data_IF_244652030380
#
_entry.id   IF_244652030380
#
_cell.length_a   1.000
_cell.length_b   1.000
_cell.length_c   1.000
_cell.angle_alpha   90.00
_cell.angle_beta   90.00
_cell.angle_gamma   90.00
#
_symmetry.space_group_name_H-M   'P 1'
#
loop_
_entity.id
_entity.type
_entity.pdbx_description
1 polymer ?
#
# COMPACT_ATOMS: atom_id res chain seq x y z
N UNK A 1 -22.84 -61.40 -46.03
CA UNK A 1 -23.09 -60.34 -46.85
C UNK A 1 -24.09 -58.93 -46.14
N UNK A 2 -23.26 -57.92 -47.02
CA UNK A 2 -23.55 -56.52 -46.67
C UNK A 2 -24.85 -55.95 -46.72
N UNK A 3 -26.05 -54.87 -46.20
CA UNK A 3 -25.34 -54.09 -45.53
C UNK A 3 -26.57 -53.43 -44.33
N UNK A 4 -26.14 -52.12 -43.85
CA UNK A 4 -27.30 -50.99 -43.42
C UNK A 4 -28.60 -51.20 -43.32
N UNK A 5 -28.77 -49.74 -42.28
CA UNK A 5 -30.02 -49.18 -42.35
C UNK A 5 -31.64 -49.34 -42.14
N UNK A 6 -32.21 -49.06 -41.55
CA UNK A 6 -33.39 -48.05 -41.92
C UNK A 6 -34.23 -47.46 -40.93
N UNK A 7 -34.70 -46.46 -40.52
CA UNK A 7 -35.73 -45.51 -40.71
C UNK A 7 -36.82 -45.78 -39.14
N UNK A 8 -37.28 -45.01 -38.48
CA UNK A 8 -38.40 -44.33 -38.20
C UNK A 8 -39.77 -44.86 -38.73
N UNK A 9 -39.96 -44.73 -38.26
CA UNK A 9 -42.35 -44.98 -38.87
C UNK A 9 -42.79 -44.20 -37.55
N UNK A 10 -43.82 -43.40 -37.65
CA UNK A 10 -44.35 -42.91 -36.68
C UNK A 10 -46.16 -43.78 -37.20
N UNK A 11 -46.37 -43.86 -36.04
CA UNK A 11 -47.91 -44.32 -35.58
C UNK A 11 -48.68 -43.07 -35.10
N UNK A 12 -49.62 -42.42 -35.52
CA UNK A 12 -50.31 -41.88 -35.39
C UNK A 12 -51.45 -41.92 -34.34
N UNK A 13 -52.31 -41.62 -34.11
CA UNK A 13 -53.63 -41.52 -33.69
C UNK A 13 -54.24 -42.04 -32.54
N UNK A 14 -54.39 -40.84 -30.99
CA UNK A 14 -55.25 -41.04 -30.50
C UNK A 14 -55.83 -39.70 -30.00
N UNK A 15 -56.32 -38.42 -29.96
CA UNK A 15 -57.37 -37.88 -29.03
C UNK A 15 -58.54 -38.91 -28.81
N UNK A 16 -59.45 -38.61 -27.69
CA UNK A 16 -59.74 -37.18 -26.89
C UNK A 16 -59.71 -37.47 -25.08
N UNK A 17 -59.68 -36.00 -24.87
CA UNK A 17 -60.00 -35.32 -23.89
C UNK A 17 -60.63 -35.92 -22.13
N UNK A 18 -59.41 -35.23 -21.27
CA UNK A 18 -60.29 -35.74 -20.25
C UNK A 18 -59.41 -34.39 -19.77
N UNK A 19 -61.08 -33.16 -19.11
CA UNK A 19 -61.35 -32.05 -18.91
C UNK A 19 -60.56 -32.11 -17.66
N UNK A 20 -59.96 -31.02 -17.00
CA UNK A 20 -60.02 -30.67 -16.23
C UNK A 20 -58.57 -31.29 -14.92
N UNK A 21 -57.63 -30.67 -14.92
CA UNK A 21 -56.50 -30.11 -13.50
C UNK A 21 -55.60 -30.83 -14.02
N UNK A 22 -54.60 -29.70 -13.79
CA UNK A 22 -53.35 -29.09 -13.35
C UNK A 22 -52.78 -27.64 -13.86
N UNK A 23 -53.60 -26.46 -13.66
CA UNK A 23 -52.85 -25.37 -13.59
C UNK A 23 -51.68 -25.42 -12.35
N UNK A 24 -51.33 -25.48 -12.70
CA UNK A 24 -49.84 -25.76 -11.59
C UNK A 24 -48.82 -26.67 -11.83
N UNK A 25 -47.90 -25.87 -12.79
CA UNK A 25 -46.92 -26.52 -13.27
C UNK A 25 -45.66 -26.14 -11.81
N UNK A 26 -45.88 -26.69 -11.24
CA UNK A 26 -44.55 -26.15 -10.06
C UNK A 26 -43.56 -25.24 -10.68
N UNK A 27 -43.21 -24.12 -10.28
CA UNK A 27 -42.23 -23.39 -10.39
C UNK A 27 -40.20 -23.85 -10.88
N UNK A 28 -40.54 -25.26 -11.27
CA UNK A 28 -38.87 -25.92 -11.41
C UNK A 28 -38.14 -25.04 -12.80
N UNK A 29 -38.35 -24.54 -13.72
CA UNK A 29 -37.83 -23.69 -14.36
C UNK A 29 -37.59 -22.31 -14.20
N UNK A 30 -37.24 -21.66 -13.38
CA UNK A 30 -36.42 -20.31 -13.24
C UNK A 30 -35.24 -20.29 -14.41
N UNK A 31 -35.48 -19.74 -15.46
CA UNK A 31 -34.43 -19.67 -16.22
C UNK A 31 -32.93 -19.13 -15.38
N UNK A 32 -32.08 -19.60 -15.93
CA UNK A 32 -30.51 -19.69 -15.50
C UNK A 32 -30.39 -18.26 -15.49
N UNK A 33 -30.06 -17.47 -14.68
CA UNK A 33 -29.61 -15.97 -15.06
C UNK A 33 -28.49 -15.84 -15.23
N UNK A 34 -27.93 -16.29 -16.33
CA UNK A 34 -25.83 -16.40 -16.95
C UNK A 34 -25.29 -15.27 -16.24
N UNK A 35 -26.08 -13.65 -16.38
CA UNK A 35 -25.27 -12.99 -15.64
C UNK A 35 -25.21 -12.77 -14.08
N UNK A 36 -26.06 -12.91 -13.15
CA UNK A 36 -25.89 -12.99 -12.23
C UNK A 36 -24.93 -14.35 -11.95
N UNK A 37 -24.78 -15.66 -12.56
CA UNK A 37 -23.53 -16.55 -12.28
C UNK A 37 -22.62 -16.11 -13.01
N UNK A 38 -22.27 -15.20 -13.50
CA UNK A 38 -21.32 -14.62 -13.71
C UNK A 38 -20.60 -13.68 -12.81
N UNK A 39 -21.28 -12.48 -12.17
CA UNK A 39 -21.36 -11.69 -10.97
C UNK A 39 -20.68 -12.53 -9.79
N UNK A 40 -21.66 -13.69 -9.38
CA UNK A 40 -20.91 -13.94 -8.35
C UNK A 40 -19.77 -14.89 -8.75
N UNK A 41 -19.36 -15.19 -9.26
CA UNK A 41 -18.08 -16.20 -10.12
C UNK A 41 -17.01 -15.40 -9.67
N UNK A 42 -17.21 -13.96 -10.59
CA UNK A 42 -16.20 -12.53 -10.62
C UNK A 42 -15.94 -12.23 -8.94
N UNK A 43 -17.13 -12.28 -8.37
CA UNK A 43 -16.92 -11.63 -6.51
C UNK A 43 -16.20 -12.49 -5.94
N UNK A 44 -16.38 -13.81 -5.88
CA UNK A 44 -15.62 -15.14 -5.06
C UNK A 44 -14.30 -14.99 -5.77
N UNK A 45 -13.92 -14.90 -6.83
CA UNK A 45 -12.78 -14.51 -7.46
C UNK A 45 -12.00 -13.30 -6.67
N UNK A 46 -12.64 -12.54 -6.73
CA UNK A 46 -12.46 -10.55 -6.43
C UNK A 46 -11.49 -11.07 -4.79
N UNK A 47 -13.17 -11.54 -4.10
CA UNK A 47 -12.71 -12.20 -2.76
C UNK A 47 -11.31 -12.77 -2.35
N UNK A 48 -11.40 -13.58 -3.55
CA UNK A 48 -9.97 -14.87 -3.09
C UNK A 48 -8.56 -13.88 -3.31
N UNK A 49 -8.85 -13.21 -4.34
CA UNK A 49 -7.94 -12.85 -4.89
C UNK A 49 -7.05 -11.84 -3.18
N UNK A 50 -8.23 -11.02 -3.12
CA UNK A 50 -8.23 -10.03 -2.04
C UNK A 50 -7.60 -10.91 -0.76
N UNK A 51 -7.54 -12.49 -0.25
CA UNK A 51 -7.54 -12.93 0.58
C UNK A 51 -5.78 -13.41 0.44
N UNK A 52 -5.75 -13.39 -0.80
CA UNK A 52 -4.34 -14.03 -1.15
C UNK A 52 -3.31 -13.06 -1.25
N UNK A 53 -3.59 -11.83 -0.86
CA UNK A 53 -2.97 -10.66 -0.71
C UNK A 53 -2.66 -10.10 -2.79
N UNK A 54 -3.58 -10.68 -3.43
CA UNK A 54 -2.96 -10.73 -5.10
C UNK A 54 -3.81 -9.21 -5.30
N UNK A 55 -3.33 -7.83 -4.72
CA UNK A 55 -4.54 -6.58 -4.51
C UNK A 55 -4.38 -6.30 -5.77
N UNK A 56 -3.55 -6.30 -6.85
CA UNK A 56 -3.70 -5.86 -8.29
C UNK A 56 -4.58 -6.83 -8.91
N UNK A 57 -4.93 -8.21 -8.79
CA UNK A 57 -5.79 -9.21 -9.54
C UNK A 57 -7.05 -8.59 -9.07
N UNK A 58 -7.27 -8.42 -7.44
CA UNK A 58 -8.36 -7.88 -7.02
C UNK A 58 -9.19 -6.54 -7.46
N UNK A 59 -8.30 -5.96 -7.88
CA UNK A 59 -8.62 -4.56 -8.44
C UNK A 59 -9.20 -4.95 -9.93
N UNK A 60 -8.91 -5.48 -10.75
CA UNK A 60 -9.34 -5.94 -11.71
C UNK A 60 -10.72 -6.34 -11.82
N UNK A 61 -10.87 -7.82 -10.68
CA UNK A 61 -12.30 -8.06 -10.41
C UNK A 61 -13.49 -7.23 -9.99
N UNK A 62 -13.08 -6.43 -8.88
CA UNK A 62 -13.71 -5.48 -8.07
C UNK A 62 -13.95 -4.05 -9.32
N UNK A 63 -13.43 -3.89 -10.04
CA UNK A 63 -13.28 -2.92 -10.99
C UNK A 63 -14.63 -3.37 -11.91
N UNK A 64 -14.53 -4.61 -12.80
CA UNK A 64 -15.87 -5.12 -13.39
C UNK A 64 -16.92 -5.58 -12.52
N UNK A 65 -17.13 -5.43 -11.41
CA UNK A 65 -18.19 -5.44 -10.94
C UNK A 65 -18.64 -4.24 -9.87
N UNK A 66 -17.80 -3.14 -9.85
CA UNK A 66 -18.79 -1.79 -10.09
C UNK A 66 -18.75 -1.11 -11.17
N UNK A 67 -17.97 -1.58 -12.06
CA UNK A 67 -18.64 -1.12 -13.53
C UNK A 67 -19.72 -1.23 -14.03
N UNK A 68 -20.47 -2.73 -13.58
CA UNK A 68 -21.64 -3.27 -13.85
C UNK A 68 -22.67 -2.77 -13.15
N UNK A 69 -22.33 -2.30 -11.42
CA UNK A 69 -23.50 -1.85 -10.82
C UNK A 69 -22.54 -0.86 -9.48
N UNK A 70 -22.61 0.75 -10.02
CA UNK A 70 -21.45 1.18 -9.34
C UNK A 70 -22.22 1.88 -8.08
N UNK A 71 -23.59 1.37 -7.83
CA UNK A 71 -24.49 1.31 -6.51
C UNK A 71 -24.06 0.13 -5.37
N UNK A 72 -23.96 -1.07 -5.81
CA UNK A 72 -23.17 -2.18 -5.08
C UNK A 72 -22.19 -1.74 -4.49
N UNK A 73 -22.66 -1.12 -2.97
CA UNK A 73 -21.43 -0.72 -2.16
C UNK A 73 -20.56 -1.92 -2.15
N UNK A 74 -20.54 -3.10 -1.33
CA UNK A 74 -19.39 -4.48 -1.86
C UNK A 74 -18.63 -3.63 -2.85
N UNK A 75 -18.82 -3.92 -4.21
CA UNK A 75 -18.20 -4.05 -5.03
C UNK A 75 -17.32 -2.42 -4.46
N UNK A 76 -18.10 -1.38 -5.01
CA UNK A 76 -17.39 -0.61 -4.71
C UNK A 76 -16.36 -0.43 -3.30
N UNK A 77 -16.84 -0.67 -2.80
CA UNK A 77 -15.64 -1.04 -1.28
C UNK A 77 -15.04 -1.88 -1.18
N UNK A 78 -14.73 -2.56 -2.06
CA UNK A 78 -13.67 -3.74 -2.84
C UNK A 78 -12.92 -3.53 -3.67
N UNK A 79 -13.62 -2.37 -4.53
CA UNK A 79 -12.28 -2.03 -5.87
C UNK A 79 -11.70 -0.69 -4.59
N UNK A 80 -12.05 -0.02 -3.78
CA UNK A 80 -11.09 1.39 -3.76
C UNK A 80 -10.22 0.52 -2.56
N UNK A 81 -10.86 -0.62 -1.73
CA UNK A 81 -10.15 -1.15 -0.72
C UNK A 81 -8.55 -1.58 -1.34
N UNK A 82 -8.76 -2.12 -2.66
CA UNK A 82 -7.81 -2.48 -3.13
C UNK A 82 -7.31 -1.60 -3.88
N UNK A 83 -7.67 -1.00 -4.33
CA UNK A 83 -6.64 0.39 -5.34
C UNK A 83 -5.69 0.69 -4.08
N UNK A 84 -6.14 0.87 -3.04
CA UNK A 84 -5.17 1.58 -1.60
C UNK A 84 -4.76 0.60 -1.35
N UNK A 85 -4.58 -0.80 -1.16
CA UNK A 85 -3.42 -2.07 -0.95
C UNK A 85 -2.71 -1.83 -2.22
N UNK A 86 -2.92 -2.29 -3.28
CA UNK A 86 -2.24 -1.97 -4.48
C UNK A 86 -1.35 -0.94 -5.13
N UNK A 87 -1.19 0.27 -3.66
CA UNK A 87 -0.10 1.14 -4.06
C UNK A 87 -0.50 2.34 -5.07
N UNK A 88 -1.89 2.28 -5.33
CA UNK A 88 -2.91 3.27 -6.04
C UNK A 88 -4.06 4.56 -5.22
N UNK A 89 -3.28 4.70 -3.92
CA UNK A 89 -4.56 5.56 -3.14
C UNK A 89 -5.26 6.49 -3.66
N UNK A 90 -4.38 7.51 -4.65
CA UNK A 90 -4.99 8.44 -5.43
C UNK A 90 -6.41 8.14 -6.05
N UNK A 91 -6.21 6.98 -7.07
CA UNK A 91 -7.15 6.36 -7.61
C UNK A 91 -8.22 6.28 -6.90
N UNK A 92 -8.45 5.47 -5.63
CA UNK A 92 -9.32 5.33 -4.37
C UNK A 92 -9.86 6.42 -4.03
N UNK A 93 -9.13 7.49 -3.67
CA UNK A 93 -9.75 8.37 -3.69
C UNK A 93 -10.89 9.49 -4.88
N UNK A 94 -10.37 9.28 -6.15
CA UNK A 94 -10.93 9.68 -7.17
C UNK A 94 -12.61 9.09 -7.29
N UNK A 95 -12.48 8.06 -7.26
CA UNK A 95 -13.57 6.96 -7.63
C UNK A 95 -13.99 6.96 -6.62
N UNK A 96 -13.27 7.13 -5.01
CA UNK A 96 -14.63 7.37 -3.92
C UNK A 96 -15.35 8.60 -4.05
N UNK A 97 -14.87 9.96 -4.28
CA UNK A 97 -15.54 11.15 -4.30
C UNK A 97 -16.37 11.16 -5.21
N UNK A 98 -16.33 10.25 -6.52
CA UNK A 98 -17.60 10.69 -7.81
C UNK A 98 -18.59 9.51 -7.71
N UNK A 99 -18.38 8.56 -6.30
CA UNK A 99 -19.82 8.13 -6.02
C UNK A 99 -20.29 8.44 -5.35
N UNK A 100 -19.71 9.22 -4.11
CA UNK A 100 -20.29 9.57 -2.70
C UNK A 100 -21.13 11.20 -3.24
N UNK A 101 -20.37 11.86 -4.45
CA UNK A 101 -20.89 12.90 -5.21
C UNK A 101 -22.21 13.10 -5.91
N UNK A 102 -22.14 11.50 -6.62
CA UNK A 102 -23.13 10.79 -7.11
C UNK A 102 -24.58 10.65 -6.51
N UNK A 103 -24.27 10.70 -5.55
CA UNK A 103 -25.37 10.48 -4.28
C UNK A 103 -25.25 9.03 -3.70
N UNK A 104 -24.10 8.53 -3.83
CA UNK A 104 -24.05 6.76 -3.07
C UNK A 104 -23.66 6.81 -1.27
N UNK A 105 -24.40 7.60 -0.54
CA UNK A 105 -24.47 7.66 0.73
C UNK A 105 -24.19 6.75 1.52
N UNK A 106 -23.06 6.39 1.70
CA UNK A 106 -23.07 4.60 2.62
C UNK A 106 -21.41 5.67 3.48
N UNK A 107 -21.91 4.79 5.19
CA UNK A 107 -20.57 5.43 5.73
C UNK A 107 -19.41 4.84 5.70
N UNK A 108 -19.72 3.61 5.31
CA UNK A 108 -18.37 2.35 4.78
C UNK A 108 -17.70 3.13 3.56
N UNK A 109 -18.52 3.88 2.58
CA UNK A 109 -17.40 4.61 1.77
C UNK A 109 -16.85 5.92 2.40
N UNK A 110 -17.77 6.18 3.35
CA UNK A 110 -16.72 7.56 3.74
C UNK A 110 -15.77 7.53 4.40
N UNK A 111 -15.57 5.78 5.15
CA UNK A 111 -14.46 5.71 6.04
C UNK A 111 -13.46 5.00 4.96
N UNK A 112 -13.51 4.43 4.16
CA UNK A 112 -12.73 4.21 3.39
C UNK A 112 -12.32 5.19 2.41
N UNK A 113 -12.89 6.03 2.09
CA UNK A 113 -12.19 7.36 1.38
C UNK A 113 -11.80 8.03 2.46
N UNK A 114 -11.46 8.89 3.98
CA UNK A 114 -10.63 8.60 4.66
C UNK A 114 -9.22 7.82 4.84
N UNK A 115 -9.87 6.52 4.72
CA UNK A 115 -8.15 5.74 4.55
C UNK A 115 -7.56 6.16 3.30
N UNK A 116 -8.44 5.91 2.17
CA UNK A 116 -7.29 6.37 1.05
C UNK A 116 -6.46 7.94 1.17
N UNK A 117 -7.39 8.82 1.61
CA UNK A 117 -6.82 10.12 1.68
C UNK A 117 -5.74 10.32 2.64
N UNK A 118 -5.45 9.25 3.59
CA UNK A 118 -4.53 9.13 4.71
C UNK A 118 -3.14 8.43 3.72
N UNK A 119 -3.48 7.58 3.03
CA UNK A 119 -2.72 6.57 2.03
C UNK A 119 -2.19 7.62 0.80
N UNK A 120 -3.29 8.55 0.92
CA UNK A 120 -2.57 9.46 -0.10
C UNK A 120 -2.10 10.75 0.37
N UNK A 121 -1.48 11.07 1.50
CA UNK A 121 -0.63 11.72 1.84
C UNK A 121 -1.35 12.82 2.22
N UNK A 122 -2.83 12.99 2.35
CA UNK A 122 -3.85 13.96 2.41
C UNK A 122 -4.32 13.47 3.56
N UNK A 123 -3.72 13.48 5.03
CA UNK A 123 -4.59 13.34 6.13
C UNK A 123 -5.48 14.50 6.38
N UNK A 124 -5.79 15.97 6.43
CA UNK A 124 -6.10 16.99 6.73
C UNK A 124 -7.36 16.86 5.92
N UNK A 125 -7.58 16.55 4.68
CA UNK A 125 -8.78 16.08 4.04
C UNK A 125 -9.43 14.84 4.54
N UNK A 126 -8.84 14.22 5.12
CA UNK A 126 -9.04 13.08 5.76
C UNK A 126 -10.42 12.89 7.42
N UNK A 127 -9.91 14.28 7.70
CA UNK A 127 -10.40 14.43 9.34
C UNK A 127 -12.57 14.33 8.89
N UNK A 128 -12.87 14.94 7.79
CA UNK A 128 -14.08 15.24 7.60
C UNK A 128 -15.02 13.79 7.22
N UNK A 129 -14.48 13.09 5.79
CA UNK A 129 -15.45 11.63 5.96
C UNK A 129 -15.44 11.12 6.90
N UNK A 130 -14.05 10.55 7.47
CA UNK A 130 -13.59 9.74 9.01
C UNK A 130 -15.04 10.11 9.91
N UNK A 131 -15.21 11.55 9.94
CA UNK A 131 -15.80 12.21 11.70
C UNK A 131 -17.60 11.60 11.16
N UNK A 132 -17.93 11.93 9.70
CA UNK A 132 -19.17 11.98 9.30
C UNK A 132 -19.37 10.36 9.36
N UNK A 133 -18.73 9.75 8.74
CA UNK A 133 -18.89 8.13 8.79
C UNK A 133 -19.55 7.68 10.15
N UNK A 134 -18.11 8.34 11.09
CA UNK A 134 -18.85 7.73 12.30
C UNK A 134 -20.42 8.43 12.69
N UNK A 135 -20.43 9.44 12.51
CA UNK A 135 -22.07 10.18 13.14
C UNK A 135 -22.62 9.44 12.46
N UNK A 136 -22.56 8.68 11.34
CA UNK A 136 -23.92 8.55 10.26
C UNK A 136 -23.82 6.94 10.05
N UNK A 137 -23.49 6.38 11.54
CA UNK A 137 -23.34 5.29 12.00
C UNK A 137 -22.16 4.06 11.50
N UNK A 138 -21.14 4.15 11.26
CA UNK A 138 -19.74 3.59 11.26
C UNK A 138 -18.83 3.53 12.39
N UNK A 139 -19.50 3.41 13.21
CA UNK A 139 -19.01 3.16 15.10
C UNK A 139 -17.59 1.81 15.37
N UNK A 140 -16.81 1.54 14.11
CA UNK A 140 -15.57 0.60 14.29
C UNK A 140 -14.51 0.96 14.49
N UNK A 141 -13.77 0.10 15.55
CA UNK A 141 -12.30 0.60 15.71
C UNK A 141 -11.58 1.27 14.48
N UNK A 142 -11.28 0.35 13.09
CA UNK A 142 -10.93 0.99 12.13
C UNK A 142 -11.28 2.33 11.78
N UNK A 143 -12.09 2.63 11.73
CA UNK A 143 -12.50 3.95 11.22
C UNK A 143 -11.55 5.22 12.10
N UNK A 144 -11.69 4.34 13.53
CA UNK A 144 -11.61 5.37 14.65
C UNK A 144 -10.36 5.56 14.74
N UNK A 145 -9.05 4.33 14.39
CA UNK A 145 -8.01 4.36 14.23
C UNK A 145 -7.76 5.28 13.11
N UNK A 146 -8.19 5.37 11.73
CA UNK A 146 -7.51 6.17 10.96
C UNK A 146 -8.36 7.73 11.36
N UNK A 147 -8.73 8.09 11.90
CA UNK A 147 -8.72 9.23 12.40
C UNK A 147 -7.47 9.73 13.84
N UNK A 148 -7.39 8.66 14.36
CA UNK A 148 -5.55 8.70 14.98
C UNK A 148 -4.80 8.98 14.11
N UNK A 149 -4.77 8.17 12.96
CA UNK A 149 -3.33 8.25 11.89
C UNK A 149 -3.27 9.53 11.37
N UNK A 150 -5.02 9.99 10.79
CA UNK A 150 -4.97 11.13 9.98
C UNK A 150 -3.88 12.44 10.96
N UNK A 151 -4.81 12.36 12.55
CA UNK A 151 -4.18 13.60 13.41
C UNK A 151 -2.60 13.25 14.16
N UNK A 152 -1.98 12.41 14.09
CA UNK A 152 -0.95 11.97 13.78
C UNK A 152 0.31 12.68 13.38
N UNK A 153 -0.21 12.43 11.70
CA UNK A 153 0.50 12.99 10.81
C UNK A 153 0.21 14.58 10.31
N UNK A 154 -0.60 14.98 11.35
CA UNK A 154 -1.09 16.52 11.75
C UNK A 154 -0.21 16.78 12.81
N UNK A 155 0.66 16.29 13.10
CA UNK A 155 1.32 16.59 14.77
C UNK A 155 0.44 16.43 15.77
N UNK A 156 -0.92 16.31 15.63
CA UNK A 156 -2.00 16.48 16.99
C UNK A 156 -2.17 14.99 17.40
N UNK A 157 -0.98 14.56 18.26
CA UNK A 157 -0.87 13.65 18.57
C UNK A 157 -1.88 13.34 20.06
N UNK A 158 -2.12 14.26 21.06
CA UNK A 158 -3.36 13.76 22.07
C UNK A 158 -4.36 13.72 21.43
N UNK A 159 -5.25 14.65 20.44
CA UNK A 159 -6.20 14.25 19.81
C UNK A 159 -6.27 12.78 18.99
N UNK A 160 -5.23 12.47 18.19
CA UNK A 160 -4.73 10.75 18.18
C UNK A 160 -5.18 9.83 18.98
N UNK A 161 -4.42 10.10 20.05
CA UNK A 161 -4.30 9.06 20.99
C UNK A 161 -6.04 8.96 21.90
N UNK A 162 -6.36 9.96 21.97
CA UNK A 162 -8.53 10.08 22.73
C UNK A 162 -8.52 8.97 21.35
N UNK A 163 -8.70 9.06 20.10
CA UNK A 163 -8.95 8.06 18.75
C UNK A 163 -8.70 6.89 19.12
N UNK A 164 -7.66 6.66 19.75
CA UNK A 164 -7.53 5.15 19.47
C UNK A 164 -7.68 4.27 20.70
N UNK A 165 -7.72 5.48 21.94
CA UNK A 165 -8.61 4.93 23.09
C UNK A 165 -10.28 4.98 22.70
N UNK A 166 -10.74 5.38 22.21
CA UNK A 166 -11.89 5.16 21.63
C UNK A 166 -11.84 3.56 20.68
N UNK A 167 -11.01 3.42 19.65
CA UNK A 167 -11.17 2.49 19.19
C UNK A 167 -11.03 1.28 19.81
N UNK A 168 -9.89 1.40 21.57
CA UNK A 168 -9.46 0.17 21.45
C UNK A 168 -10.78 -0.31 23.01
N UNK A 169 -11.65 0.95 23.50
CA UNK A 169 -13.07 0.45 24.11
C UNK A 169 -13.84 -0.52 22.98
N UNK A 170 -13.57 -0.27 21.81
CA UNK A 170 -14.57 -1.37 20.75
C UNK A 170 -13.61 -2.52 20.19
N UNK A 171 -12.37 -3.01 20.81
CA UNK A 171 -11.56 -3.40 20.13
C UNK A 171 -11.00 -3.81 21.38
N UNK A 172 -10.80 -4.14 22.52
CA UNK A 172 -9.95 -4.19 23.59
C UNK A 172 -8.79 -5.04 23.44
N UNK A 173 -8.77 -6.21 22.82
CA UNK A 173 -7.44 -7.04 22.32
C UNK A 173 -6.51 -6.87 21.19
N UNK A 174 -6.95 -5.97 20.48
CA UNK A 174 -6.56 -5.42 18.93
C UNK A 174 -4.83 -5.13 19.03
N UNK A 175 -3.99 -5.75 18.89
CA UNK A 175 -3.08 -5.10 18.94
C UNK A 175 -2.39 -4.21 18.06
N UNK A 176 -2.96 -4.27 16.64
CA UNK A 176 -2.95 -3.23 15.51
C UNK A 176 -3.67 -1.69 16.12
N UNK A 177 -4.43 -1.48 17.16
CA UNK A 177 -4.81 -0.24 17.62
C UNK A 177 -3.75 -0.11 19.07
N UNK A 178 -3.15 -1.06 19.79
CA UNK A 178 -2.09 -0.31 20.70
C UNK A 178 -0.64 -0.24 19.64
N UNK A 179 -0.67 -1.02 18.75
CA UNK A 179 1.00 -0.18 17.69
C UNK A 179 0.19 1.03 17.56
N UNK A 180 -0.46 1.67 16.95
CA UNK A 180 -0.74 3.21 16.47
C UNK A 180 -0.60 3.77 17.99
N UNK A 181 -1.15 3.45 19.09
CA UNK A 181 -1.16 4.20 20.19
C UNK A 181 0.26 4.24 20.87
N UNK A 182 1.21 3.60 20.72
CA UNK A 182 2.29 3.21 20.89
C UNK A 182 3.09 4.38 20.22
N UNK A 183 3.38 3.97 18.38
CA UNK A 183 3.66 4.94 17.74
C UNK A 183 3.11 6.32 18.27
N UNK A 184 1.83 6.40 18.33
CA UNK A 184 1.26 8.21 18.44
C UNK A 184 2.51 8.92 19.75
N UNK A 185 2.53 7.99 20.89
CA UNK A 185 3.28 8.19 22.48
C UNK A 185 4.54 8.48 21.71
N UNK A 186 5.56 7.84 20.67
CA UNK A 186 6.59 7.87 20.68
C UNK A 186 6.78 9.10 19.70
N UNK A 187 5.80 8.87 18.34
CA UNK A 187 5.97 10.89 17.79
C UNK A 187 5.84 11.92 19.02
N UNK A 188 5.41 12.35 19.46
CA UNK A 188 4.97 12.85 20.89
C UNK A 188 6.41 13.09 21.87
N UNK A 189 7.43 12.18 21.51
CA UNK A 189 8.50 11.85 22.50
C UNK A 189 8.67 11.12 23.30
N UNK A 190 7.37 10.97 23.61
CA UNK A 190 7.07 9.77 25.14
C UNK A 190 7.33 8.31 24.89
N UNK A 191 9.08 7.89 24.51
CA UNK A 191 9.24 6.82 24.06
C UNK A 191 8.90 5.59 25.39
N UNK A 192 8.86 6.08 26.76
CA UNK A 192 8.65 5.00 27.24
C UNK A 192 7.61 4.62 27.56
N UNK A 193 6.54 5.49 27.56
CA UNK A 193 5.05 4.69 27.33
C UNK A 193 5.06 3.81 25.94
N UNK A 194 5.30 4.56 24.62
CA UNK A 194 5.58 3.75 23.93
C UNK A 194 5.99 2.29 23.62
N UNK A 195 7.40 2.18 24.44
CA UNK A 195 7.28 1.20 25.36
C UNK A 195 6.80 0.06 25.49
N UNK A 196 6.13 0.54 26.71
CA UNK A 196 5.57 -0.29 27.80
C UNK A 196 4.37 -0.42 26.70
N UNK A 197 3.28 0.17 25.90
CA UNK A 197 2.45 -0.37 25.07
C UNK A 197 3.27 -1.38 24.33
N UNK A 198 3.68 -1.07 23.47
CA UNK A 198 4.35 -2.53 22.65
C UNK A 198 4.74 -3.74 22.94
N UNK A 199 5.89 -3.33 24.19
CA UNK A 199 5.69 -5.37 25.12
C UNK A 199 5.12 -5.26 25.50
N UNK A 200 3.50 -4.85 25.83
CA UNK A 200 2.67 -5.54 26.29
C UNK A 200 1.82 -6.51 25.12
N UNK A 201 1.97 -5.53 23.78
CA UNK A 201 1.13 -5.87 22.72
C UNK A 201 2.15 -6.98 22.14
N UNK A 202 3.45 -7.04 22.09
CA UNK A 202 4.26 -8.28 21.92
C UNK A 202 3.80 -9.49 22.78
N UNK A 203 3.34 -9.36 23.87
CA UNK A 203 3.09 -10.47 24.61
C UNK A 203 1.59 -11.26 24.28
N UNK A 204 0.66 -10.59 23.13
CA UNK A 204 -0.58 -10.92 23.49
C UNK A 204 -0.24 -12.20 22.07
N UNK A 205 -1.50 -12.74 22.22
CA UNK A 205 -1.56 -14.11 21.23
C UNK A 205 -1.41 -13.67 19.53
N UNK A 206 -2.13 -12.84 19.09
CA UNK A 206 -1.79 -12.12 18.20
C UNK A 206 -0.54 -11.15 17.50
N UNK A 207 0.30 -10.74 18.48
CA UNK A 207 1.44 -10.42 17.89
C UNK A 207 2.28 -10.54 16.86
N UNK A 208 2.27 -9.72 15.29
CA UNK A 208 2.91 -9.58 14.25
C UNK A 208 3.91 -9.67 14.54
N UNK A 209 4.72 -9.81 13.10
CA UNK A 209 6.36 -9.39 12.36
C UNK A 209 6.18 -8.31 13.14
N UNK A 210 4.92 -7.01 12.46
CA UNK A 210 5.05 -5.22 11.92
C UNK A 210 5.19 -5.03 13.54
N UNK A 211 4.62 -5.84 15.01
CA UNK A 211 4.76 -5.64 16.21
C UNK A 211 6.10 -5.34 16.45
N UNK A 212 6.77 -6.63 16.62
CA UNK A 212 8.33 -7.01 16.82
C UNK A 212 9.10 -5.98 16.20
N UNK A 213 8.63 -5.63 14.79
CA UNK A 213 9.72 -4.39 14.07
C UNK A 213 9.25 -2.88 14.73
N UNK A 214 8.41 -2.44 14.91
CA UNK A 214 8.26 -1.36 15.69
C UNK A 214 8.60 -1.32 16.87
N UNK A 215 8.72 -2.32 17.75
CA UNK A 215 9.17 -2.64 19.18
C UNK A 215 10.67 -2.68 18.96
N UNK A 216 11.38 -3.06 17.97
CA UNK A 216 12.88 -2.74 17.52
C UNK A 216 13.29 -1.85 17.18
N UNK A 217 12.24 -1.01 16.31
CA UNK A 217 12.64 0.40 15.84
C UNK A 217 13.19 1.14 17.70
N UNK A 218 11.88 1.24 18.41
CA UNK A 218 11.54 1.71 19.62
C UNK A 218 13.23 1.47 20.40
N UNK A 219 13.47 0.63 20.72
CA UNK A 219 14.20 0.19 21.51
C UNK A 219 15.75 0.62 20.89
N UNK A 220 15.76 0.87 19.62
CA UNK A 220 17.03 1.21 18.86
C UNK A 220 17.22 2.89 18.41
N UNK A 221 16.04 3.65 18.45
CA UNK A 221 16.22 4.98 18.78
C UNK A 221 16.40 5.44 20.49
N UNK A 222 15.84 4.27 21.44
CA UNK A 222 16.15 4.86 22.70
C UNK A 222 17.40 4.56 23.01
N UNK A 223 18.33 3.74 21.86
CA UNK A 223 19.46 3.02 22.32
C UNK A 223 20.23 2.16 22.89
N UNK A 224 18.66 0.82 22.85
CA UNK A 224 19.08 -0.22 23.29
C UNK A 224 18.69 -1.36 21.88
N UNK A 225 20.27 -0.78 20.89
CA UNK A 225 20.73 -1.61 19.94
C UNK A 225 20.39 -3.08 20.39
N UNK A 226 21.43 -3.71 21.43
CA UNK A 226 21.07 -5.01 21.84
C UNK A 226 19.21 -5.60 21.77
N UNK A 227 18.58 -5.18 21.75
CA UNK A 227 17.20 -5.66 22.05
C UNK A 227 16.44 -5.11 20.68
N UNK A 228 17.23 -3.93 19.92
CA UNK A 228 16.68 -4.12 18.85
C UNK A 228 16.83 -4.98 17.99
N UNK A 229 18.21 -5.50 17.70
CA UNK A 229 18.82 -6.60 16.72
C UNK A 229 17.74 -7.74 17.46
N UNK A 230 17.95 -8.19 18.60
CA UNK A 230 17.42 -9.43 19.22
C UNK A 230 15.89 -9.61 18.75
N UNK A 231 15.16 -8.47 18.58
CA UNK A 231 13.91 -8.44 17.94
C UNK A 231 13.56 -8.43 16.36
N UNK A 232 14.45 -7.80 15.53
CA UNK A 232 14.52 -7.37 14.38
C UNK A 232 14.47 -8.88 13.46
N UNK A 233 16.00 -9.78 14.12
CA UNK A 233 16.25 -11.08 13.49
C UNK A 233 14.97 -12.15 13.70
N UNK A 234 14.19 -11.64 14.42
CA UNK A 234 12.66 -12.70 14.53
C UNK A 234 12.44 -12.66 13.02
N UNK A 235 12.34 -11.38 12.42
CA UNK A 235 11.61 -11.44 11.36
C UNK A 235 12.70 -11.49 9.95
N UNK A 236 13.57 -10.95 10.00
CA UNK A 236 14.41 -10.32 8.83
C UNK A 236 15.96 -10.83 8.79
N UNK A 237 16.30 -10.87 7.73
CA UNK A 237 18.37 -12.01 7.42
C UNK A 237 18.67 -10.64 7.97
N UNK A 238 19.86 -10.98 8.30
CA UNK A 238 20.88 -10.21 9.43
C UNK A 238 21.06 -9.10 8.60
N UNK A 239 21.39 -8.72 7.25
CA UNK A 239 21.72 -7.31 6.44
C UNK A 239 20.35 -6.80 6.33
N UNK A 240 19.50 -7.03 6.22
CA UNK A 240 18.37 -6.03 6.64
C UNK A 240 18.02 -5.52 8.09
N UNK A 241 18.58 -6.33 9.01
CA UNK A 241 18.61 -6.01 10.57
C UNK A 241 19.71 -4.88 11.04
N UNK A 242 20.93 -5.56 9.99
CA UNK A 242 22.18 -4.38 10.10
C UNK A 242 21.72 -2.76 9.54
N UNK A 243 20.81 -2.63 8.42
CA UNK A 243 20.47 -1.70 8.10
C UNK A 243 19.14 -0.71 8.59
N UNK A 244 18.18 -1.40 9.20
CA UNK A 244 17.51 -0.80 10.28
C UNK A 244 17.98 -0.24 11.37
N UNK A 245 19.25 -1.19 12.01
CA UNK A 245 19.69 -0.35 13.26
C UNK A 245 20.50 0.83 12.80
N UNK A 246 21.16 1.19 11.80
CA UNK A 246 21.89 2.18 11.10
C UNK A 246 20.46 3.08 11.18
N UNK A 247 20.03 2.89 10.20
CA UNK A 247 18.60 3.55 10.40
C UNK A 247 18.19 4.29 12.04
N UNK A 248 18.08 3.43 12.74
CA UNK A 248 17.65 3.79 14.71
C UNK A 248 18.68 5.00 14.66
N UNK A 249 19.95 4.29 14.46
CA UNK A 249 20.69 5.57 15.33
C UNK A 249 20.87 6.82 14.24
N UNK A 250 20.47 7.00 13.24
CA UNK A 250 20.32 8.09 12.41
C UNK A 250 19.12 9.02 13.10
N UNK A 251 18.31 8.33 13.38
CA UNK A 251 16.72 9.10 14.13
C UNK A 251 16.87 9.32 15.42
N UNK A 252 17.86 8.68 16.37
CA UNK A 252 17.80 9.19 17.74
C UNK A 252 18.80 10.14 17.47
N UNK A 253 19.84 10.72 16.86
CA UNK A 253 20.79 11.80 16.17
C UNK A 253 20.22 12.96 16.28
N UNK A 254 18.77 13.19 16.12
CA UNK A 254 18.30 14.15 15.92
C UNK A 254 18.51 14.96 14.00
N UNK A 255 19.32 13.88 13.42
CA UNK A 255 19.56 14.09 12.13
C UNK A 255 18.56 13.66 11.38
N UNK A 256 17.32 14.08 11.36
CA UNK A 256 15.56 13.66 10.66
C UNK A 256 15.97 13.30 9.52
N UNK A 257 16.44 11.97 9.06
CA UNK A 257 16.65 11.25 7.65
C UNK A 257 17.38 12.01 7.17
N UNK A 258 18.94 12.85 7.23
CA UNK A 258 20.00 12.79 6.40
C UNK A 258 20.48 11.39 6.05
N UNK A 259 19.72 11.55 4.52
CA UNK A 259 20.56 10.21 3.92
C UNK A 259 22.15 10.00 4.31
N UNK A 260 22.86 9.30 4.52
CA UNK A 260 24.21 8.62 5.17
C UNK A 260 24.64 8.85 3.87
N UNK A 261 24.63 10.44 3.25
CA UNK A 261 25.90 10.48 2.13
C UNK A 261 26.89 9.69 2.26
N UNK A 262 27.03 8.43 1.95
CA UNK A 262 28.14 7.24 1.46
C UNK A 262 28.67 7.71 0.11
N UNK A 263 29.36 8.75 0.11
CA UNK A 263 30.48 8.84 -0.91
C UNK A 263 31.09 7.45 -0.91
N UNK A 264 31.01 6.20 -2.22
CA UNK A 264 30.95 5.38 -2.36
C UNK A 264 32.80 5.52 -2.52
N UNK A 265 33.55 5.20 -1.96
CA UNK A 265 35.28 4.98 -2.04
C UNK A 265 35.15 4.69 -3.42
N UNK A 266 35.22 4.87 -4.56
CA UNK A 266 35.84 3.92 -6.30
C UNK A 266 34.43 4.17 -6.77
N UNK A 267 34.35 3.54 -8.32
CA UNK A 267 33.46 3.83 -9.54
C UNK A 267 32.45 2.69 -8.67
N UNK A 268 31.38 3.37 -9.15
CA UNK A 268 30.30 2.16 -9.57
C UNK A 268 30.23 1.17 -10.19
N UNK A 269 30.24 0.03 -9.35
CA UNK A 269 30.41 -0.92 -9.83
C UNK A 269 28.69 -1.97 -10.20
N UNK A 270 28.95 -2.43 -11.31
CA UNK A 270 27.38 -2.60 -11.77
C UNK A 270 27.51 -2.59 -13.29
N UNK A 271 25.80 -3.06 -14.12
CA UNK A 271 25.94 -2.67 -15.77
C UNK A 271 25.45 -1.86 -16.17
N UNK A 272 24.90 -1.03 -15.04
CA UNK A 272 24.38 0.48 -15.34
C UNK A 272 24.70 1.83 -14.44
N UNK A 273 24.67 2.39 -14.55
CA UNK A 273 24.19 4.08 -13.91
C UNK A 273 23.69 4.99 -14.33
N UNK A 274 23.21 6.05 -13.71
CA UNK A 274 22.32 7.39 -13.78
C UNK A 274 23.87 8.44 -13.51
N UNK A 275 24.25 9.07 -15.02
CA UNK A 275 24.60 10.37 -14.57
C UNK A 275 23.51 11.84 -14.46
N UNK A 276 23.83 12.17 -13.08
CA UNK A 276 22.85 13.42 -12.87
C UNK A 276 23.74 14.47 -12.66
N UNK A 277 24.28 14.80 -13.51
CA UNK A 277 25.46 16.41 -13.58
C UNK A 277 26.70 16.20 -13.55
N UNK A 278 27.14 17.33 -13.87
CA UNK A 278 28.45 17.71 -13.74
C UNK A 278 28.58 18.88 -13.20
N UNK A 279 29.63 18.94 -12.22
CA UNK A 279 30.24 19.99 -11.77
C UNK A 279 31.67 20.46 -11.34
N UNK A 280 31.98 21.36 -10.86
CA UNK A 280 32.65 22.15 -10.87
C UNK A 280 33.48 21.68 -9.84
N UNK A 281 33.15 20.89 -8.85
CA UNK A 281 34.30 20.55 -7.53
C UNK A 281 33.45 18.98 -7.14
N UNK A 282 33.64 18.40 -6.58
CA UNK A 282 33.32 16.83 -5.69
C UNK A 282 32.27 17.34 -4.69
N UNK A 283 32.75 18.57 -3.97
CA UNK A 283 32.03 19.23 -2.92
C UNK A 283 30.83 19.67 -3.19
N UNK A 284 30.59 20.38 -4.55
CA UNK A 284 29.51 21.12 -5.00
C UNK A 284 28.83 20.37 -5.85
N UNK A 285 29.15 19.03 -5.87
CA UNK A 285 28.26 17.48 -6.69
C UNK A 285 27.86 16.68 -5.60
N UNK A 286 28.45 16.61 -4.10
CA UNK A 286 27.79 15.86 -2.93
C UNK A 286 26.92 16.90 -2.46
N UNK A 287 26.81 17.76 -2.69
CA UNK A 287 25.98 18.89 -2.13
C UNK A 287 24.68 19.13 -2.98
N UNK A 288 24.87 18.93 -4.22
CA UNK A 288 23.77 18.98 -5.06
C UNK A 288 22.82 17.80 -5.21
N UNK A 289 23.79 16.75 -4.89
CA UNK A 289 23.39 15.50 -4.47
C UNK A 289 22.06 15.58 -3.62
N UNK A 290 22.55 15.48 -2.25
CA UNK A 290 21.32 15.98 -1.38
C UNK A 290 20.42 16.34 -1.83
N UNK A 291 20.64 17.34 -2.63
CA UNK A 291 18.75 18.14 -2.57
C UNK A 291 18.25 17.51 -3.37
N UNK A 292 18.63 16.86 -4.49
CA UNK A 292 18.17 16.28 -5.85
C UNK A 292 17.59 14.95 -5.45
N UNK A 293 18.17 13.98 -4.39
CA UNK A 293 18.16 12.86 -3.64
C UNK A 293 17.11 12.99 -2.39
N UNK A 294 16.76 14.16 -1.91
CA UNK A 294 15.84 14.74 -0.74
C UNK A 294 14.53 15.35 -2.00
N UNK A 295 14.74 15.91 -2.85
CA UNK A 295 13.55 15.77 -3.85
C UNK A 295 12.62 15.11 -4.80
N UNK A 296 13.38 13.68 -5.15
CA UNK A 296 13.40 12.62 -5.55
C UNK A 296 13.52 11.09 -5.01
N UNK A 297 13.07 11.07 -3.50
CA UNK A 297 13.19 10.23 -2.42
C UNK A 297 12.27 9.08 -3.11
N UNK A 298 11.21 8.85 -3.90
CA UNK A 298 10.84 7.73 -4.69
C UNK A 298 11.41 7.21 -6.08
N UNK A 299 12.60 7.74 -6.11
CA UNK A 299 13.73 7.36 -7.70
C UNK A 299 14.62 6.79 -6.83
N UNK A 300 15.23 7.70 -5.98
CA UNK A 300 16.62 7.45 -5.33
C UNK A 300 16.78 7.60 -4.51
N UNK A 301 15.86 7.30 -3.64
CA UNK A 301 16.22 7.06 -2.38
C UNK A 301 16.75 5.86 -1.83
N UNK A 302 17.13 4.58 -2.33
CA UNK A 302 17.95 3.47 -2.51
C UNK A 302 19.29 3.65 -3.00
N UNK A 303 19.94 4.63 -4.34
CA UNK A 303 20.52 4.68 -4.47
C UNK A 303 21.93 5.32 -4.13
N UNK A 304 23.53 4.98 -4.00
CA UNK A 304 24.51 5.98 -3.28
C UNK A 304 24.90 6.70 -5.06
N UNK A 305 25.52 7.82 -4.37
CA UNK A 305 26.37 8.62 -5.49
C UNK A 305 28.02 8.00 -5.52
N UNK A 306 28.50 8.16 -6.78
CA UNK A 306 29.66 8.12 -6.95
C UNK A 306 30.03 9.54 -7.01
N UNK A 307 31.60 9.88 -6.96
CA UNK A 307 31.81 11.38 -7.58
C UNK A 307 33.15 11.49 -7.64
N UNK A 308 33.48 10.94 -8.96
CA UNK A 308 34.55 11.08 -9.40
C UNK A 308 35.37 12.17 -10.22
N UNK A 309 36.79 12.20 -10.49
CA UNK A 309 37.60 12.69 -11.69
C UNK A 309 37.53 11.89 -12.57
N UNK A 310 37.33 12.67 -14.05
CA UNK A 310 37.44 11.79 -14.82
C UNK A 310 38.77 12.61 -15.54
N UNK A 311 39.73 12.04 -14.65
CA UNK A 311 41.12 12.38 -15.15
C UNK A 311 41.68 12.46 -16.39
N UNK A 312 41.13 11.71 -17.64
CA UNK A 312 41.60 11.47 -18.74
C UNK A 312 42.15 12.28 -19.82
N UNK A 313 41.09 13.65 -19.56
CA UNK A 313 42.00 14.87 -20.69
C UNK A 313 41.15 16.25 -20.31
N UNK A 314 42.21 16.63 -19.45
CA UNK A 314 42.24 18.39 -19.07
C UNK A 314 41.16 18.68 -18.18
N UNK A 315 40.67 19.93 -17.97
CA UNK A 315 39.72 20.46 -17.31
C UNK A 315 38.47 19.76 -16.57
N UNK A 316 38.48 18.73 -16.68
CA UNK A 316 37.06 17.71 -17.13
C UNK A 316 36.27 18.17 -16.17
N UNK A 317 35.12 18.36 -15.91
CA UNK A 317 33.54 19.09 -15.14
C UNK A 317 33.70 17.08 -14.23
N UNK A 318 33.77 17.33 -12.69
CA UNK A 318 33.75 16.40 -11.96
C UNK A 318 31.86 15.69 -12.44
N UNK A 319 31.91 14.40 -12.34
CA UNK A 319 30.82 13.45 -12.76
C UNK A 319 30.00 12.91 -11.37
N UNK A 320 28.71 13.08 -11.20
CA UNK A 320 27.74 12.38 -10.43
C UNK A 320 26.99 11.67 -10.68
N UNK A 321 27.31 10.41 -10.26
CA UNK A 321 26.96 8.84 -10.67
C UNK A 321 26.43 8.31 -9.97
N UNK A 322 24.82 7.90 -10.11
CA UNK A 322 24.25 7.12 -9.28
C UNK A 322 23.53 5.59 -9.56
N UNK A 323 23.78 4.83 -8.96
CA UNK A 323 23.75 3.64 -8.94
C UNK A 323 24.15 2.62 -8.01
N UNK A 324 24.75 1.41 -8.25
CA UNK A 324 24.41 0.68 -9.64
C UNK A 324 22.94 0.51 -9.33
N UNK A 325 22.44 0.43 -11.05
CA UNK A 325 21.32 -0.50 -11.49
C UNK A 325 21.73 -1.69 -12.08
N UNK A 326 20.45 -2.61 -11.91
CA UNK A 326 20.72 -3.64 -12.43
C UNK A 326 20.17 -4.44 -13.93
N UNK A 327 19.26 -3.21 -14.46
CA UNK A 327 19.29 -3.65 -15.84
C UNK A 327 18.85 -2.22 -16.34
N UNK A 328 18.87 -2.26 -17.90
CA UNK A 328 18.52 -0.98 -18.68
C UNK A 328 17.24 -0.56 -19.00
N UNK A 329 16.17 -1.16 -18.45
CA UNK A 329 14.95 -1.00 -18.69
C UNK A 329 14.76 0.20 -17.62
N UNK A 330 15.26 -0.50 -15.96
CA UNK A 330 15.07 0.45 -14.87
C UNK A 330 15.52 1.54 -15.02
N UNK A 331 17.12 1.10 -15.56
CA UNK A 331 18.15 2.56 -15.87
C UNK A 331 17.37 3.90 -17.05
N UNK A 332 16.77 2.99 -17.60
CA UNK A 332 16.12 4.04 -19.04
C UNK A 332 14.85 4.69 -17.89
N UNK A 333 14.00 4.07 -17.34
CA UNK A 333 12.44 4.52 -16.56
C UNK A 333 13.17 5.25 -16.05
N UNK A 334 13.78 5.37 -14.80
CA UNK A 334 14.25 6.41 -13.84
C UNK A 334 15.03 7.51 -14.95
N UNK A 335 15.94 7.51 -15.46
CA UNK A 335 16.41 8.60 -16.33
C UNK A 335 15.26 9.14 -16.78
N UNK A 336 14.22 8.75 -17.62
CA UNK A 336 13.05 9.56 -17.72
C UNK A 336 12.54 10.55 -16.84
N UNK A 337 12.33 9.29 -15.65
CA UNK A 337 11.62 9.57 -14.57
C UNK A 337 12.31 11.19 -14.35
N UNK A 338 13.72 11.28 -13.91
CA UNK A 338 14.13 12.44 -13.65
C UNK A 338 14.19 13.81 -14.48
N UNK A 339 14.35 13.07 -15.73
CA UNK A 339 14.13 14.24 -17.07
C UNK A 339 13.09 15.15 -16.78
N UNK A 340 11.76 14.46 -16.82
CA UNK A 340 10.46 14.76 -16.51
C UNK A 340 10.32 15.61 -15.70
N UNK A 341 11.14 15.90 -14.41
CA UNK A 341 11.08 16.99 -13.49
C UNK A 341 12.29 17.40 -13.59
N UNK A 342 12.87 17.99 -14.79
CA UNK A 342 13.61 19.02 -15.34
C UNK A 342 15.19 18.42 -14.95
N UNK A 343 15.80 17.26 -14.28
CA UNK A 343 16.99 16.75 -13.98
C UNK A 343 17.56 16.13 -15.48
N UNK A 344 18.81 17.01 -15.46
CA UNK A 344 19.60 16.17 -16.59
C UNK A 344 19.96 14.60 -16.10
N UNK A 345 19.62 13.91 -17.13
CA UNK A 345 20.14 12.27 -16.93
C UNK A 345 19.92 11.91 -17.87
N UNK A 346 21.66 11.03 -17.65
CA UNK A 346 22.48 9.91 -19.04
C UNK A 346 22.39 8.57 -18.50
N UNK A 347 21.93 7.71 -19.01
CA UNK A 347 22.52 6.30 -18.57
C UNK A 347 23.67 5.71 -19.15
N UNK A 348 24.56 5.28 -18.58
CA UNK A 348 25.96 5.04 -18.54
C UNK A 348 26.20 3.97 -18.29
N UNK A 349 27.09 3.01 -18.96
CA UNK A 349 27.62 1.58 -18.31
C UNK A 349 29.29 2.27 -17.39
N UNK A 350 28.92 1.85 -16.22
CA UNK A 350 30.50 2.31 -15.31
C UNK A 350 31.97 1.92 -15.76
#
# INVERSE_FOLDING_TARGET
>A
MIPRNIKLFLIAGLLPIILGACAQLPDFFKPFDETKAVENSLRKVAIASQQTQDYGAAVRYYEQLHEKDPEDIESTLGYARNLRYSGTPARAVQMLEAVLSDGLENPRLLSELGRALIASGKPDRAITPLTEAISTGQNDWRTMSALGIANDQLGRHAKARNYYRRAQRVSPENTAILNNLALSWALSGDLDRSLMILERANKMPDASSQIRQNLALLYGVKGDEKRAHELARLDLPEDSVQENLRYYVNLREGDGAKPVVQKSDGPIRGPFALQIGKYPSAEGALNNWQIIQRQNTDLLGIYDVSVYDNKDNGPTPILAWVGPVDNLKKANYLCLALTSRGLNCLVVRP
#
